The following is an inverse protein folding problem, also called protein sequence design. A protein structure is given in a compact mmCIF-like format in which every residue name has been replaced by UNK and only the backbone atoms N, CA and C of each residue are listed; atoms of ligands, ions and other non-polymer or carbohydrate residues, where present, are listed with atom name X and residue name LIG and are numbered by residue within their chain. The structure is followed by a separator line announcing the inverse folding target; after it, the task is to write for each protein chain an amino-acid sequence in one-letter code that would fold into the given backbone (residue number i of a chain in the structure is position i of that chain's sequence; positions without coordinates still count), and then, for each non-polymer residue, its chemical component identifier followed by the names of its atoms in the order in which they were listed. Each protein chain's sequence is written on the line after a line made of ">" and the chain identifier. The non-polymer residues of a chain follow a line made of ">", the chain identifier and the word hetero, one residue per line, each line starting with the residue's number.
data_IF_721111664490
#
_entry.id   IF_721111664490
#
_cell.length_a   1.000
_cell.length_b   1.000
_cell.length_c   1.000
_cell.angle_alpha   90.00
_cell.angle_beta   90.00
_cell.angle_gamma   90.00
#
_symmetry.space_group_name_H-M   'P 1'
#
loop_
_entity.id
_entity.type
_entity.pdbx_description
1 polymer ?
#
# COMPACT_ATOMS: atom_id res chain seq x y z
N UNK A 1 14.43 15.15 36.65
CA UNK A 1 15.25 15.01 35.75
C UNK A 1 14.50 14.33 34.44
N UNK A 2 14.26 15.00 33.22
CA UNK A 2 13.75 14.18 31.90
C UNK A 2 14.10 13.25 31.77
N UNK A 3 12.94 11.76 31.75
CA UNK A 3 13.49 11.19 30.34
C UNK A 3 12.55 10.97 29.34
N UNK A 4 12.78 12.32 28.64
CA UNK A 4 11.83 12.29 27.17
C UNK A 4 12.23 10.91 26.22
N UNK A 5 11.43 9.83 26.53
CA UNK A 5 11.83 9.33 25.28
C UNK A 5 10.56 9.63 24.27
N UNK A 6 11.31 9.74 23.06
CA UNK A 6 10.99 10.07 22.02
C UNK A 6 11.07 9.10 21.38
N UNK A 7 10.40 7.77 21.81
CA UNK A 7 10.50 6.60 20.68
C UNK A 7 8.92 5.98 20.07
N UNK A 8 8.52 6.90 20.01
CA UNK A 8 7.11 7.01 19.17
C UNK A 8 6.80 7.53 17.62
N UNK A 9 8.34 7.76 17.66
CA UNK A 9 7.83 8.61 16.19
C UNK A 9 8.80 8.21 14.92
N UNK A 10 9.55 6.89 15.16
CA UNK A 10 10.32 6.23 14.08
C UNK A 10 9.60 4.69 13.57
N UNK A 11 8.99 3.94 14.47
CA UNK A 11 8.46 2.97 14.02
C UNK A 11 7.11 3.20 12.84
N UNK A 12 7.12 4.10 12.21
CA UNK A 12 5.59 3.87 10.90
C UNK A 12 6.39 4.41 9.28
N UNK A 13 7.46 3.94 9.49
CA UNK A 13 7.42 4.45 7.67
C UNK A 13 8.08 2.95 6.79
N UNK A 14 7.17 2.38 7.47
CA UNK A 14 7.39 0.97 6.83
C UNK A 14 5.98 0.81 6.36
N UNK A 15 5.89 0.59 4.91
CA UNK A 15 4.70 -0.09 3.75
C UNK A 15 4.65 -1.93 4.33
N UNK A 16 3.30 -2.25 5.15
CA UNK A 16 3.09 -3.58 5.52
C UNK A 16 3.68 -4.41 4.32
N UNK A 17 4.14 -5.66 4.67
CA UNK A 17 4.65 -6.80 3.51
C UNK A 17 3.54 -6.58 2.59
N UNK A 18 1.77 -6.67 2.90
CA UNK A 18 1.01 -6.29 1.94
C UNK A 18 -0.10 -5.50 2.46
N UNK A 19 -0.18 -4.07 2.04
CA UNK A 19 -1.14 -3.48 2.17
C UNK A 19 -2.22 -3.14 0.94
N UNK A 20 -3.33 -2.78 1.39
CA UNK A 20 -4.52 -2.63 0.74
C UNK A 20 -5.16 -1.22 1.03
N UNK A 21 -5.58 -0.53 -0.13
CA UNK A 21 -6.54 1.21 -0.47
C UNK A 21 -7.42 0.98 -1.07
N UNK A 22 -8.61 1.48 -0.59
CA UNK A 22 -9.91 1.19 -1.24
C UNK A 22 -10.28 2.65 -1.70
N UNK A 23 -10.75 2.60 -3.18
CA UNK A 23 -11.34 4.21 -3.38
C UNK A 23 -12.67 3.78 -3.76
N UNK A 24 -13.97 3.82 -2.80
CA UNK A 24 -14.95 3.73 -3.14
C UNK A 24 -15.79 4.64 -3.74
N UNK A 25 -15.47 5.80 -4.05
CA UNK A 25 -16.17 6.77 -5.04
C UNK A 25 -15.54 6.30 -6.44
N UNK A 26 -14.10 5.93 -6.58
CA UNK A 26 -13.72 5.71 -8.37
C UNK A 26 -13.88 3.97 -8.54
N UNK A 27 -14.40 3.65 -7.32
CA UNK A 27 -14.86 2.18 -7.17
C UNK A 27 -13.19 1.26 -7.58
N UNK A 28 -12.31 1.57 -6.69
CA UNK A 28 -11.14 0.48 -7.24
C UNK A 28 -10.41 0.32 -6.26
N UNK A 29 -9.64 -0.88 -6.20
CA UNK A 29 -8.82 -1.52 -5.18
C UNK A 29 -7.38 -0.72 -5.38
N UNK A 30 -6.69 -0.83 -4.34
CA UNK A 30 -5.08 -1.25 -4.38
C UNK A 30 -4.49 -1.84 -3.77
N UNK A 31 -3.93 -2.80 -4.52
CA UNK A 31 -2.73 -3.40 -3.48
C UNK A 31 -1.23 -3.27 -3.66
N UNK A 32 -0.26 -3.26 -2.91
CA UNK A 32 0.88 -2.89 -2.97
C UNK A 32 1.78 -3.97 -1.99
N UNK A 33 2.40 -4.89 -2.71
CA UNK A 33 3.15 -6.04 -2.36
C UNK A 33 4.89 -5.92 -2.63
N UNK A 34 5.65 -6.79 -1.78
CA UNK A 34 6.97 -7.00 -2.54
C UNK A 34 7.13 -7.30 -3.51
N UNK A 35 7.85 -7.15 -4.87
CA UNK A 35 8.12 -8.02 -5.76
C UNK A 35 9.08 -9.13 -5.75
N UNK A 36 8.33 -10.07 -5.79
CA UNK A 36 8.84 -11.33 -5.64
C UNK A 36 10.04 -11.81 -6.37
N UNK A 37 10.14 -10.77 -7.61
CA UNK A 37 11.26 -11.18 -8.74
C UNK A 37 12.17 -10.38 -8.39
N UNK A 38 12.80 -9.73 -7.70
CA UNK A 38 13.52 -8.39 -7.18
C UNK A 38 14.04 -9.17 -5.92
N UNK A 39 15.15 -9.49 -5.44
CA UNK A 39 15.53 -10.40 -4.60
C UNK A 39 16.11 -9.22 -3.17
N UNK A 40 15.42 -8.23 -3.15
CA UNK A 40 16.03 -7.32 -2.69
C UNK A 40 15.07 -6.67 -1.60
N UNK A 41 13.97 -6.82 -1.13
CA UNK A 41 12.56 -5.74 -0.97
C UNK A 41 13.02 -4.44 -1.43
N UNK A 42 13.26 -3.66 -2.26
CA UNK A 42 13.93 -2.57 -2.60
C UNK A 42 12.42 -2.23 -3.60
N UNK A 43 11.81 -3.48 -4.09
CA UNK A 43 11.02 -2.86 -5.25
C UNK A 43 9.66 -3.45 -4.47
N UNK A 44 7.97 -2.89 -4.94
CA UNK A 44 6.99 -3.04 -4.85
C UNK A 44 6.34 -3.45 -6.31
N UNK A 45 5.59 -4.31 -6.23
CA UNK A 45 4.30 -4.39 -7.38
C UNK A 45 3.36 -3.27 -6.56
N UNK A 46 2.76 -2.46 -7.28
CA UNK A 46 1.49 -2.01 -7.11
C UNK A 46 0.59 -2.60 -8.27
N UNK A 47 -1.11 -2.97 -7.53
CA UNK A 47 -1.80 -3.70 -8.35
C UNK A 47 -3.10 -3.05 -8.17
N UNK A 48 -3.43 -2.34 -9.41
CA UNK A 48 -4.95 -2.01 -9.00
C UNK A 48 -6.08 -2.47 -9.89
N UNK A 49 -7.11 -3.25 -8.90
CA UNK A 49 -8.71 -3.93 -9.24
C UNK A 49 -9.23 -2.66 -9.65
N UNK A 50 -10.26 -3.72 -10.23
CA UNK A 50 -11.78 -2.57 -10.30
C UNK A 50 -12.51 -2.77 -8.65
N UNK A 51 -13.23 -2.52 -8.47
CA UNK A 51 -14.24 -3.42 -7.33
C UNK A 51 -15.24 -4.08 -7.68
N UNK A 52 -15.15 -5.33 -7.30
CA UNK A 52 -16.31 -6.57 -7.55
C UNK A 52 -16.06 -7.18 -6.68
N UNK A 53 -17.11 -8.11 -6.60
CA UNK A 53 -17.25 -8.85 -5.25
C UNK A 53 -16.52 -10.13 -5.37
N UNK A 54 -16.07 -10.29 -6.57
CA UNK A 54 -14.86 -11.47 -6.69
C UNK A 54 -13.53 -10.89 -7.02
N UNK A 55 -12.82 -10.75 -6.78
CA UNK A 55 -11.83 -10.09 -6.66
C UNK A 55 -11.03 -10.72 -7.92
N UNK A 56 -10.96 -9.78 -9.19
CA UNK A 56 -10.33 -10.24 -10.54
C UNK A 56 -9.11 -10.16 -10.70
N UNK A 57 -8.45 -10.23 -12.07
CA UNK A 57 -7.07 -10.07 -12.66
C UNK A 57 -6.95 -8.19 -12.35
N UNK A 58 -5.89 -7.77 -11.79
CA UNK A 58 -5.49 -6.59 -11.87
C UNK A 58 -5.79 -5.40 -13.39
N UNK A 59 -6.28 -4.74 -13.13
CA UNK A 59 -6.42 -3.71 -14.41
C UNK A 59 -5.39 -3.09 -14.91
N UNK A 60 -4.50 -2.78 -14.09
CA UNK A 60 -2.93 -2.52 -13.80
C UNK A 60 -2.13 -2.78 -12.98
N UNK A 61 -0.71 -2.87 -13.35
CA UNK A 61 0.53 -3.70 -12.53
C UNK A 61 1.38 -2.67 -13.11
N UNK A 62 2.22 -2.31 -12.42
CA UNK A 62 3.60 -1.29 -12.53
C UNK A 62 4.50 -1.72 -10.98
N UNK A 63 5.87 -1.83 -11.19
CA UNK A 63 6.54 -2.11 -10.33
C UNK A 63 6.82 -0.90 -10.06
N UNK A 64 7.28 -0.46 -8.73
CA UNK A 64 8.22 0.85 -8.66
C UNK A 64 8.91 0.40 -6.97
N UNK A 65 10.11 1.52 -6.93
CA UNK A 65 10.97 1.57 -5.38
C UNK A 65 10.15 1.71 -4.68
N UNK A 66 10.21 0.86 -3.14
CA UNK A 66 9.65 0.68 -2.28
C UNK A 66 9.51 2.28 -1.55
N UNK A 67 10.42 3.01 -2.06
CA UNK A 67 10.57 4.27 -1.02
C UNK A 67 9.31 5.60 -1.60
N UNK A 68 9.48 5.61 -3.15
CA UNK A 68 8.33 5.87 -3.79
C UNK A 68 6.58 5.17 -3.50
N UNK A 69 6.64 4.26 -3.18
CA UNK A 69 5.16 3.46 -2.55
C UNK A 69 5.15 4.03 -1.54
N UNK A 70 5.94 4.44 -0.42
CA UNK A 70 5.56 5.03 0.92
C UNK A 70 4.68 6.58 0.51
N UNK A 71 5.89 6.85 -0.09
CA UNK A 71 5.20 8.59 -0.92
C UNK A 71 3.79 8.23 -1.58
N UNK A 72 3.58 7.75 -2.73
CA UNK A 72 2.38 7.53 -3.25
C UNK A 72 1.00 6.86 -2.35
N UNK A 73 1.58 5.41 -1.25
CA UNK A 73 0.38 5.43 -0.14
C UNK A 73 0.33 6.52 0.62
N UNK A 74 0.82 7.10 1.68
CA UNK A 74 0.55 8.46 2.22
C UNK A 74 -0.45 9.98 1.69
N UNK A 75 -0.09 9.88 0.13
CA UNK A 75 -0.40 10.75 -1.17
C UNK A 75 -2.13 10.10 -1.20
N UNK A 76 -2.29 8.81 -1.31
CA UNK A 76 -3.32 8.64 -1.69
C UNK A 76 -4.72 8.50 -0.24
N UNK A 77 -3.79 8.17 0.62
CA UNK A 77 -4.38 8.46 1.86
C UNK A 77 -5.08 10.28 2.08
N UNK A 78 -4.09 11.15 2.00
CA UNK A 78 -4.43 12.18 1.45
C UNK A 78 -5.95 12.71 0.67
N UNK A 79 -5.93 11.85 0.01
CA UNK A 79 -6.48 12.12 -1.46
C UNK A 79 -7.65 11.57 -0.85
N UNK A 80 -7.59 10.37 0.14
CA UNK A 80 -9.06 9.77 0.83
C UNK A 80 -9.32 8.34 0.62
N UNK A 81 -8.26 8.43 -0.03
CA UNK A 81 -8.02 6.60 -0.04
C UNK A 81 -8.19 6.03 1.32
N UNK A 82 -8.75 4.89 1.34
CA UNK A 82 -8.60 4.04 3.09
C UNK A 82 -7.94 2.79 2.92
N UNK A 83 -6.96 2.66 3.85
CA UNK A 83 -6.68 1.37 3.81
C UNK A 83 -7.87 0.23 4.27
N UNK A 84 -7.94 -0.80 3.85
CA UNK A 84 -8.59 -1.99 4.04
C UNK A 84 -7.64 -3.43 4.26
N UNK A 85 -8.96 -3.99 4.68
CA UNK A 85 -8.36 -5.79 4.37
C UNK A 85 -8.48 -6.21 3.34
N UNK A 86 -7.40 -7.42 2.70
CA UNK A 86 -7.51 -7.67 1.46
C UNK A 86 -9.17 -8.59 1.01
N UNK A 87 -9.75 -7.80 -0.15
CA UNK A 87 -11.04 -8.17 -0.41
C UNK A 87 -11.21 -10.15 -0.62
N UNK A 88 -11.81 -10.64 -0.48
CA UNK A 88 -12.17 -12.35 -0.03
C UNK A 88 -11.82 -12.25 -1.64
N UNK A 89 -11.11 -13.54 -2.48
CA UNK A 89 -10.33 -13.60 -2.99
C UNK A 89 -11.73 -15.07 -4.14
#
# INVERSE_FOLDING_TARGET
>A
MFNDSPDDARSEQQLPVSCWLSNTREGLFLQIKPDPSIQHDQFVVLSTFRWSPVLGNPVRQLSMPRHLALELWTNLLDMGWTSCVPPES
#
